data_IF_858185809170
#
_entry.id   IF_858185809170
#
_cell.length_a   1.000
_cell.length_b   1.000
_cell.length_c   1.000
_cell.angle_alpha   90.00
_cell.angle_beta   90.00
_cell.angle_gamma   90.00
#
_symmetry.space_group_name_H-M   'P 1'
#
loop_
_entity.id
_entity.type
_entity.pdbx_description
1 polymer ?
#
# COMPACT_ATOMS: atom_id res chain seq x y z
N UNK A 1 14.44 0.59 -20.03
CA UNK A 1 13.07 1.07 -20.18
C UNK A 1 12.41 1.78 -19.28
N UNK A 2 12.60 2.77 -19.05
CA UNK A 2 11.95 3.56 -17.55
C UNK A 2 10.57 4.15 -18.19
N UNK A 3 10.04 3.62 -17.73
CA UNK A 3 8.36 4.59 -18.06
C UNK A 3 8.56 6.04 -17.12
N UNK A 4 7.88 7.12 -17.81
CA UNK A 4 8.04 8.39 -17.24
C UNK A 4 6.62 8.16 -16.09
N UNK A 5 6.78 8.52 -14.55
CA UNK A 5 6.28 8.74 -13.90
C UNK A 5 5.45 10.49 -14.05
N UNK A 6 3.93 10.70 -14.72
CA UNK A 6 3.87 11.73 -15.26
C UNK A 6 2.54 11.86 -13.96
N UNK A 7 2.85 12.99 -13.41
CA UNK A 7 1.68 13.68 -12.36
C UNK A 7 1.29 13.58 -10.93
N UNK A 8 1.50 14.31 -10.01
CA UNK A 8 1.68 14.24 -9.01
C UNK A 8 1.17 12.47 -7.53
N UNK A 9 0.81 12.27 -8.40
CA UNK A 9 0.87 11.00 -7.03
C UNK A 9 2.09 10.78 -6.89
N UNK A 10 2.34 10.00 -5.06
CA UNK A 10 3.33 10.07 -4.83
C UNK A 10 2.92 8.75 -4.59
N UNK A 11 3.79 7.62 -4.36
CA UNK A 11 3.91 5.93 -4.25
C UNK A 11 4.49 5.93 -3.48
N UNK A 12 4.39 5.09 -2.19
CA UNK A 12 5.19 4.29 -1.13
C UNK A 12 5.12 3.50 -0.94
N UNK A 13 6.31 1.92 -1.49
CA UNK A 13 5.44 0.85 -1.36
C UNK A 13 6.97 0.15 0.21
N UNK A 14 6.01 -0.55 0.74
CA UNK A 14 6.87 -1.27 1.79
C UNK A 14 6.77 -3.11 1.33
N UNK A 15 7.94 -3.41 1.16
CA UNK A 15 8.19 -4.77 0.88
C UNK A 15 8.49 -5.22 2.29
N UNK A 16 7.63 -6.90 2.49
CA UNK A 16 7.88 -7.44 3.71
C UNK A 16 8.16 -8.52 3.79
N UNK A 17 8.49 -9.10 4.43
CA UNK A 17 8.84 -10.61 4.16
C UNK A 17 7.74 -11.54 3.81
N UNK A 18 8.31 -12.89 3.29
CA UNK A 18 7.11 -13.71 3.08
C UNK A 18 6.49 -14.62 4.03
N UNK A 19 7.28 -14.48 5.22
CA UNK A 19 6.61 -14.90 6.07
C UNK A 19 5.69 -13.74 7.06
N UNK A 20 6.06 -12.83 6.75
CA UNK A 20 5.17 -11.71 7.49
C UNK A 20 4.10 -11.92 8.04
N UNK A 21 3.70 -11.90 9.75
CA UNK A 21 2.32 -11.86 10.26
C UNK A 21 1.30 -10.85 9.59
N UNK A 22 0.12 -11.25 9.64
CA UNK A 22 -0.85 -10.18 10.02
C UNK A 22 -0.89 -8.56 10.74
N UNK A 23 -0.31 -9.00 12.03
CA UNK A 23 0.46 -7.94 12.60
C UNK A 23 1.65 -7.00 12.37
N UNK A 24 2.55 -7.57 11.35
CA UNK A 24 3.36 -7.12 10.74
C UNK A 24 2.89 -6.09 9.43
N UNK A 25 1.53 -6.73 9.16
CA UNK A 25 1.27 -6.07 7.94
C UNK A 25 0.45 -5.20 8.20
N UNK A 26 0.10 -4.92 9.64
CA UNK A 26 -0.85 -3.86 9.98
C UNK A 26 0.40 -2.65 10.11
N UNK A 27 1.09 -2.99 10.90
CA UNK A 27 2.59 -2.16 10.99
C UNK A 27 2.53 -1.06 10.12
N UNK A 28 3.57 -2.36 8.82
CA UNK A 28 3.55 -1.07 6.90
C UNK A 28 2.50 -0.77 7.06
N UNK A 29 0.93 -0.46 7.26
CA UNK A 29 -0.24 -0.27 7.01
C UNK A 29 0.11 1.31 7.65
N UNK A 30 0.24 1.21 9.52
CA UNK A 30 0.37 2.47 10.28
C UNK A 30 1.67 3.25 9.76
N UNK A 31 2.65 2.27 9.46
CA UNK A 31 3.66 3.46 8.75
C UNK A 31 3.90 3.97 7.47
N UNK A 32 2.18 3.54 6.48
CA UNK A 32 2.27 4.65 5.55
C UNK A 32 1.72 5.53 5.65
N UNK A 33 0.72 5.09 6.62
CA UNK A 33 -0.55 6.04 6.87
C UNK A 33 -0.04 7.41 8.05
N UNK A 34 1.23 6.57 8.39
CA UNK A 34 1.90 7.95 9.18
C UNK A 34 3.16 8.58 8.30
N UNK A 35 3.65 8.16 7.15
CA UNK A 35 3.99 8.84 6.17
C UNK A 35 3.84 9.59 5.48
N UNK A 36 1.71 9.84 5.14
CA UNK A 36 1.19 10.78 4.59
C UNK A 36 1.66 11.66 4.75
N UNK A 37 2.14 12.38 5.83
CA UNK A 37 1.91 13.86 5.91
C UNK A 37 1.11 14.63 5.69
N UNK A 38 -0.21 14.51 6.36
CA UNK A 38 -1.13 15.31 5.83
C UNK A 38 -1.44 15.29 4.32
N UNK A 39 -0.55 14.56 3.40
CA UNK A 39 -1.52 14.04 2.24
C UNK A 39 -3.17 13.21 2.15
N UNK A 40 -3.81 13.33 1.38
CA UNK A 40 -5.01 12.48 1.29
C UNK A 40 -4.93 11.10 0.79
N UNK A 41 -4.48 10.10 1.38
CA UNK A 41 -4.26 8.82 1.34
C UNK A 41 -5.77 8.44 1.01
N UNK A 42 -5.73 7.81 -0.89
CA UNK A 42 -7.02 7.37 -1.37
C UNK A 42 -7.01 5.84 -1.26
N UNK A 43 -6.27 5.20 -0.71
CA UNK A 43 -6.32 3.96 -0.73
C UNK A 43 -4.73 3.36 -0.48
N UNK A 44 -4.86 2.19 0.05
CA UNK A 44 -3.10 1.23 0.35
C UNK A 44 -3.84 -0.24 -0.76
N UNK A 45 -2.57 -0.07 -1.51
CA UNK A 45 -2.60 -1.48 -2.20
C UNK A 45 -1.99 -2.52 -1.59
N UNK A 46 -2.21 -3.33 -2.01
CA UNK A 46 -1.64 -4.55 -1.29
C UNK A 46 -1.39 -6.13 -2.30
N UNK A 47 -0.01 -6.96 -2.11
CA UNK A 47 -0.32 -8.06 -2.89
C UNK A 47 -1.37 -8.92 -1.97
N UNK A 48 -1.62 -9.86 -3.19
CA UNK A 48 -2.56 -10.22 -3.45
C UNK A 48 -2.24 -11.58 -2.24
N UNK A 49 -1.12 -11.76 -1.74
CA UNK A 49 -0.65 -12.93 -0.93
C UNK A 49 -1.34 -12.07 0.44
N UNK A 50 -1.44 -10.76 0.39
CA UNK A 50 -1.74 -10.35 1.70
C UNK A 50 -3.56 -10.01 1.74
N UNK A 51 -4.28 -9.75 0.59
CA UNK A 51 -5.74 -10.07 0.39
C UNK A 51 -6.31 -10.85 1.01
N UNK A 52 -5.27 -12.43 0.32
CA UNK A 52 -6.26 -13.72 0.68
C UNK A 52 -6.11 -14.10 2.19
N UNK A 53 -4.98 -13.09 3.13
CA UNK A 53 -4.60 -13.78 4.40
C UNK A 53 -6.34 -12.77 4.67
N UNK A 54 -7.02 -12.68 4.24
CA UNK A 54 -7.99 -11.55 5.18
C UNK A 54 -7.90 -10.27 5.51
N UNK A 55 -7.61 -9.28 4.89
CA UNK A 55 -7.34 -7.95 6.06
C UNK A 55 -8.36 -7.35 5.94
N UNK A 56 -9.43 -7.77 4.95
CA UNK A 56 -10.28 -6.70 5.02
C UNK A 56 -10.26 -5.41 3.37
N UNK A 57 -11.60 -4.87 3.27
CA UNK A 57 -11.50 -4.33 2.56
C UNK A 57 -11.17 -2.93 2.61
N UNK A 58 -11.18 -2.56 3.61
CA UNK A 58 -10.88 -1.02 4.52
C UNK A 58 -9.53 -1.50 5.38
N UNK A 59 -8.74 -0.31 5.74
CA UNK A 59 -8.02 -0.23 6.97
C UNK A 59 -7.95 1.39 7.81
N UNK A 60 -8.60 1.46 8.79
CA UNK A 60 -8.74 2.83 9.44
C UNK A 60 -9.45 3.80 8.50
N UNK A 61 -10.47 3.16 7.55
CA UNK A 61 -11.52 3.72 6.89
C UNK A 61 -10.66 4.08 5.22
N UNK A 62 -9.50 3.31 5.62
CA UNK A 62 -8.63 4.01 4.00
C UNK A 62 -8.63 2.63 2.82
N UNK A 63 -9.47 2.69 1.79
CA UNK A 63 -9.75 1.20 0.98
C UNK A 63 -8.36 0.26 0.82
N UNK A 64 -8.44 -0.63 0.93
CA UNK A 64 -7.68 -1.44 0.66
C UNK A 64 -7.83 -2.05 -0.78
N UNK A 65 -6.71 -2.00 -1.99
CA UNK A 65 -7.13 -2.92 -2.81
C UNK A 65 -6.35 -4.19 -3.57
N UNK A 66 -6.46 -5.51 -3.91
CA UNK A 66 -5.29 -5.71 -4.27
C UNK A 66 -4.51 -5.17 -5.66
N UNK A 67 -3.25 -5.33 -5.43
CA UNK A 67 -2.92 -5.15 -6.93
C UNK A 67 -1.42 -6.26 -7.55
N UNK A 68 -1.80 -6.38 -8.80
CA UNK A 68 -1.69 -7.31 -9.56
C UNK A 68 0.13 -7.29 -9.51
N UNK A 69 0.47 -6.09 -9.63
CA UNK A 69 1.93 -5.53 -10.47
C UNK A 69 2.98 -5.80 -8.84
N UNK A 70 2.24 -6.08 -7.63
CA UNK A 70 3.08 -6.43 -6.29
C UNK A 70 3.41 -7.25 -6.14
N UNK A 71 3.48 -8.71 -7.03
CA UNK A 71 3.79 -9.73 -6.86
C UNK A 71 5.39 -10.01 -7.37
N UNK A 72 6.11 -11.12 -6.82
CA UNK A 72 5.97 -12.08 -6.15
C UNK A 72 5.77 -11.81 -4.47
N UNK A 73 6.31 -10.60 -4.10
CA UNK A 73 6.57 -10.22 -2.60
C UNK A 73 5.67 -9.84 -1.92
N UNK A 74 5.39 -10.33 -0.39
CA UNK A 74 4.30 -9.09 0.13
C UNK A 74 4.47 -8.05 0.47
N UNK A 75 4.11 -7.47 -0.29
CA UNK A 75 4.26 -5.96 -0.73
C UNK A 75 2.78 -5.17 -0.63
N UNK A 76 3.64 -4.00 0.55
CA UNK A 76 2.13 -2.67 0.82
C UNK A 76 2.42 -1.17 -0.04
N UNK A 77 1.60 -1.22 -1.10
CA UNK A 77 1.76 0.22 -1.65
C UNK A 77 0.66 1.15 -1.21
N UNK A 78 1.38 2.80 -0.58
CA UNK A 78 -0.09 3.72 -0.20
C UNK A 78 -0.06 4.63 -2.02
N UNK A 79 -1.42 4.82 -2.27
CA UNK A 79 -1.68 5.92 -3.05
C UNK A 79 -2.29 6.99 -2.38
N UNK A 80 -1.28 8.35 -2.84
CA UNK A 80 -1.47 9.42 -2.30
C UNK A 80 -2.16 10.36 -3.40
N UNK A 81 -3.04 11.65 -3.34
CA UNK A 81 -3.77 12.51 -4.20
C UNK A 81 -2.50 13.30 -3.95
N UNK A 82 -2.09 13.89 -5.30
CA UNK A 82 -1.09 14.86 -5.92
C UNK A 82 -2.17 16.17 -5.77
N UNK A 83 -1.46 16.79 -4.87
CA UNK A 83 -2.07 18.39 -4.70
C UNK A 83 -1.37 18.54 -6.00
N UNK A 84 -1.84 19.23 -7.14
CA UNK A 84 -1.67 20.07 -8.12
C UNK A 84 -2.03 21.56 -7.70
#
# INVERSE_FOLDING_TARGET
MSLRARDGDRTETIQLRDDASLDNVREAFNELIASADGAELRGIEVSQSIWHRGIGDEYQGVPLAPADDLYPEVAVRSVFVGNG
#
